data_IF_775602589425
#
_entry.id   IF_775602589425
#
_cell.length_a   1.000
_cell.length_b   1.000
_cell.length_c   1.000
_cell.angle_alpha   90.00
_cell.angle_beta   90.00
_cell.angle_gamma   90.00
#
_symmetry.space_group_name_H-M   'P 1'
#
loop_
_entity.id
_entity.type
_entity.pdbx_description
1 polymer ?
#
# COMPACT_ATOMS: atom_id res chain seq x y z
N UNK A 1 -16.59 -5.18 -4.59
CA UNK A 1 -16.39 -5.01 -2.90
C UNK A 1 -15.04 -4.31 -2.85
N UNK A 2 -15.18 -2.91 -2.18
CA UNK A 2 -14.09 -2.34 -1.61
C UNK A 2 -13.03 -2.59 -0.51
N UNK A 3 -12.18 -2.85 -0.56
CA UNK A 3 -11.37 -2.87 1.05
C UNK A 3 -10.21 -1.87 1.04
N UNK A 4 -10.55 -0.72 1.75
CA UNK A 4 -9.47 0.24 2.02
C UNK A 4 -8.38 -0.63 2.96
N UNK A 5 -7.47 -0.59 3.28
CA UNK A 5 -6.11 -0.62 4.23
C UNK A 5 -5.41 0.52 4.51
N UNK A 6 -5.14 0.93 5.45
CA UNK A 6 -4.31 1.74 6.12
C UNK A 6 -3.15 1.25 6.74
N UNK A 7 -2.25 1.19 6.29
CA UNK A 7 -0.43 0.81 6.55
C UNK A 7 0.61 1.79 6.33
N UNK A 8 1.62 0.80 6.44
CA UNK A 8 2.81 1.48 6.54
C UNK A 8 3.83 0.82 6.16
N UNK A 9 5.15 1.03 6.02
CA UNK A 9 6.25 0.28 5.43
C UNK A 9 7.21 -0.24 7.05
N UNK A 10 6.79 0.86 7.55
CA UNK A 10 7.76 0.43 8.96
C UNK A 10 6.57 0.02 10.59
N UNK A 11 5.68 -0.14 10.05
CA UNK A 11 4.69 -0.56 11.08
C UNK A 11 4.32 -2.51 11.43
N UNK A 12 4.99 -3.04 12.41
CA UNK A 12 5.08 -4.93 12.22
C UNK A 12 3.75 -5.07 12.29
N UNK A 13 2.72 -4.39 12.37
CA UNK A 13 1.25 -5.02 11.99
C UNK A 13 0.97 -5.09 10.99
N UNK A 14 1.19 -4.11 10.13
CA UNK A 14 1.38 -4.17 8.86
C UNK A 14 1.50 -4.48 7.48
N UNK A 15 2.83 -5.29 8.48
CA UNK A 15 3.95 -6.36 7.68
C UNK A 15 2.84 -7.91 7.42
N UNK A 16 2.62 -8.09 9.25
CA UNK A 16 2.13 -9.19 9.02
C UNK A 16 0.59 -9.73 8.37
N UNK A 17 -0.30 -8.06 8.14
CA UNK A 17 -1.29 -7.65 7.22
C UNK A 17 -1.14 -7.91 6.12
N UNK A 18 0.03 -7.49 5.47
CA UNK A 18 0.47 -7.64 4.16
C UNK A 18 0.42 -9.50 3.86
N UNK A 19 1.39 -9.98 4.55
CA UNK A 19 1.33 -11.13 4.75
C UNK A 19 0.47 -11.90 4.74
N UNK A 20 -0.83 -11.83 4.60
CA UNK A 20 -2.23 -12.76 4.76
C UNK A 20 -3.18 -11.79 3.57
N UNK A 21 -3.04 -10.45 3.38
CA UNK A 21 -4.00 -9.86 2.37
C UNK A 21 -3.53 -10.35 1.01
N UNK A 22 -2.56 -10.17 1.14
CA UNK A 22 -1.44 -10.28 -0.78
C UNK A 22 -1.69 -11.92 -1.13
N UNK A 23 -1.24 -13.03 -0.63
CA UNK A 23 -1.77 -14.20 -1.27
C UNK A 23 -3.04 -14.63 -1.43
N UNK A 24 -4.59 -13.73 -0.21
CA UNK A 24 -6.08 -13.77 -0.50
C UNK A 24 -5.94 -13.01 -1.64
N UNK A 25 -5.49 -11.98 -1.82
CA UNK A 25 -5.79 -11.10 -2.87
C UNK A 25 -5.95 -11.78 -4.25
N UNK A 26 -4.30 -12.39 -4.57
CA UNK A 26 -4.35 -13.48 -5.85
C UNK A 26 -5.67 -14.59 -6.09
N UNK A 27 -5.76 -14.70 -5.20
CA UNK A 27 -7.03 -15.70 -5.32
C UNK A 27 -8.46 -15.26 -5.59
N UNK A 28 -8.40 -14.54 -4.55
CA UNK A 28 -9.65 -13.67 -4.77
C UNK A 28 -10.40 -12.35 -5.75
N UNK A 29 -8.76 -11.44 -6.43
CA UNK A 29 -9.31 -10.54 -7.28
C UNK A 29 -10.18 -10.48 -8.46
N UNK A 30 -10.61 -12.07 -8.79
CA UNK A 30 -11.51 -12.46 -9.85
C UNK A 30 -13.20 -12.05 -9.18
N UNK A 31 -12.97 -12.30 -8.05
CA UNK A 31 -14.31 -11.99 -7.39
C UNK A 31 -15.08 -10.82 -7.46
N UNK A 32 -14.33 -9.57 -8.07
CA UNK A 32 -14.81 -8.56 -7.99
C UNK A 32 -14.39 -7.47 -6.53
N UNK A 33 -13.41 -8.02 -6.28
CA UNK A 33 -12.89 -7.94 -5.37
C UNK A 33 -11.59 -6.73 -5.35
N UNK A 34 -11.55 -5.20 -4.81
CA UNK A 34 -10.49 -4.38 -4.70
C UNK A 34 -10.22 -3.82 -3.69
N UNK A 35 -8.35 -3.83 -3.76
CA UNK A 35 -8.33 -3.25 -2.47
C UNK A 35 -7.47 -1.97 -2.62
N UNK A 36 -7.21 -1.25 -1.64
CA UNK A 36 -6.44 -0.13 -2.02
C UNK A 36 -5.67 0.55 -0.59
N UNK A 37 -4.69 0.60 -0.69
CA UNK A 37 -3.58 0.37 0.33
C UNK A 37 -3.23 2.41 1.15
N UNK A 38 -3.59 2.61 1.79
CA UNK A 38 -2.98 4.21 2.42
C UNK A 38 -2.14 3.80 3.19
N UNK A 39 -1.21 4.19 2.46
CA UNK A 39 0.40 4.49 3.29
C UNK A 39 0.78 5.36 3.85
N UNK A 40 0.43 5.50 5.02
CA UNK A 40 1.45 6.35 5.97
C UNK A 40 2.72 5.85 6.52
N UNK A 41 3.69 7.19 6.09
CA UNK A 41 5.29 6.96 6.04
C UNK A 41 5.40 7.87 6.75
N UNK A 42 7.02 7.65 7.63
CA UNK A 42 7.35 8.61 8.62
C UNK A 42 8.20 9.69 7.82
N UNK A 43 8.55 9.25 6.86
CA UNK A 43 9.19 10.50 6.18
C UNK A 43 8.34 11.16 5.19
N UNK A 44 8.03 12.76 5.19
CA UNK A 44 7.37 13.03 4.66
C UNK A 44 8.05 13.89 3.23
N UNK A 45 9.01 13.14 2.91
CA UNK A 45 10.03 13.05 1.69
C UNK A 45 8.96 12.32 0.38
N UNK A 46 8.75 12.81 -0.25
CA UNK A 46 7.46 11.34 -1.30
C UNK A 46 8.68 10.37 -2.27
N UNK A 47 9.79 10.70 -2.36
CA UNK A 47 11.06 10.52 -2.76
C UNK A 47 11.41 9.31 -2.08
N UNK A 48 12.01 9.44 -1.05
CA UNK A 48 12.06 8.58 0.35
C UNK A 48 10.61 7.42 0.66
N UNK A 49 9.40 8.03 0.81
CA UNK A 49 7.91 7.30 0.95
C UNK A 49 8.14 6.53 -0.53
N UNK A 50 7.99 7.08 -1.80
CA UNK A 50 8.15 5.83 -3.02
C UNK A 50 9.22 4.82 -2.54
N UNK A 51 10.29 5.02 -2.25
CA UNK A 51 11.48 4.04 -2.42
C UNK A 51 11.45 3.14 -1.68
N UNK A 52 10.33 3.05 -0.33
CA UNK A 52 10.11 2.16 0.86
C UNK A 52 9.49 1.30 0.29
N UNK A 53 8.21 2.63 0.11
CA UNK A 53 6.70 1.27 -0.45
C UNK A 53 6.94 0.55 -1.67
N UNK A 54 8.07 0.41 -2.59
CA UNK A 54 8.08 -0.23 -3.88
C UNK A 54 9.27 -1.39 -3.15
N UNK A 55 9.60 -0.66 -2.29
CA UNK A 55 10.37 -2.08 -1.52
C UNK A 55 9.73 -3.51 -0.55
N UNK A 56 8.41 -2.50 -0.30
CA UNK A 56 7.41 -3.14 0.64
C UNK A 56 6.63 -3.73 -0.52
N UNK A 57 6.24 -3.63 -1.78
CA UNK A 57 5.04 -3.96 -2.52
C UNK A 57 6.17 -4.89 -3.21
N UNK A 58 7.13 -4.81 -3.61
CA UNK A 58 8.74 -6.03 -4.04
C UNK A 58 8.54 -7.04 -2.96
N UNK A 59 8.87 -7.06 -1.85
CA UNK A 59 9.11 -7.56 -0.59
C UNK A 59 7.93 -8.81 -0.52
N UNK A 60 6.09 -8.12 -0.32
CA UNK A 60 5.20 -9.35 -0.35
C UNK A 60 4.86 -10.07 -1.49
N UNK A 61 4.96 -8.78 -2.94
CA UNK A 61 4.40 -9.22 -4.27
C UNK A 61 3.86 -8.77 -4.06
N UNK A 62 2.60 -7.17 -3.48
CA UNK A 62 1.45 -6.83 -3.60
C UNK A 62 0.97 -6.65 -5.11
N UNK A 63 -0.03 -7.03 -5.48
CA UNK A 63 -0.62 -7.06 -7.04
C UNK A 63 -2.16 -5.55 -6.44
N UNK A 64 -1.96 -4.78 -5.52
CA UNK A 64 -3.16 -4.09 -5.47
C UNK A 64 -3.00 -2.67 -4.75
N UNK A 65 -3.18 -1.69 -5.66
CA UNK A 65 -3.65 0.23 -6.13
C UNK A 65 -2.47 0.25 -4.49
N UNK A 66 -1.77 0.95 -4.38
CA UNK A 66 -0.84 1.62 -3.62
C UNK A 66 -1.38 3.27 -3.50
N UNK A 67 -1.20 3.83 -2.60
CA UNK A 67 -1.83 5.54 -1.72
C UNK A 67 -0.72 5.72 -0.98
N UNK A 68 0.41 7.11 -1.42
CA UNK A 68 0.97 7.76 -0.78
C UNK A 68 0.15 8.58 0.35
N UNK A 69 0.11 8.61 1.76
CA UNK A 69 -0.80 9.43 2.31
C UNK A 69 -0.03 10.27 3.74
N UNK A 70 0.08 10.98 4.47
CA UNK A 70 0.17 11.69 5.32
C UNK A 70 0.88 12.87 4.83
N UNK A 71 0.72 13.53 4.38
CA UNK A 71 1.00 15.11 3.68
C UNK A 71 0.13 15.77 3.22
N UNK A 72 -0.25 16.85 3.69
CA UNK A 72 -1.07 18.34 3.18
C UNK A 72 -1.42 18.51 2.06
N UNK A 73 -0.11 18.04 1.36
CA UNK A 73 -0.42 18.23 -0.11
C UNK A 73 -0.96 17.14 -1.07
N UNK A 74 -2.14 17.92 -1.03
CA UNK A 74 -3.09 17.24 -2.23
C UNK A 74 -2.38 16.56 -3.82
N UNK A 75 -1.57 17.20 -4.13
CA UNK A 75 -1.06 16.58 -5.05
C UNK A 75 0.01 15.12 -4.98
N UNK A 76 0.56 15.40 -3.60
CA UNK A 76 1.42 14.36 -3.33
C UNK A 76 0.77 12.81 -2.96
N UNK A 77 -0.50 13.66 -2.29
CA UNK A 77 -1.81 12.28 -1.69
C UNK A 77 -2.35 11.65 -3.20
N UNK A 78 -2.27 12.50 -4.37
CA UNK A 78 -2.73 11.79 -5.66
C UNK A 78 -2.07 10.68 -6.25
N UNK A 79 -0.95 10.62 -5.77
CA UNK A 79 0.29 9.52 -6.03
C UNK A 79 -0.38 8.13 -6.07
N UNK A 80 -0.95 7.86 -6.89
CA UNK A 80 -0.90 6.14 -7.18
C UNK A 80 0.20 5.35 -7.49
N UNK A 81 0.71 4.83 -6.52
CA UNK A 81 2.14 3.78 -6.87
C UNK A 81 1.51 2.15 -7.23
N UNK A 82 1.28 1.95 -9.07
CA UNK A 82 1.26 0.84 -9.39
C UNK A 82 2.44 -0.13 -9.07
N UNK A 83 2.06 -0.94 -8.01
CA UNK A 83 3.08 -2.53 -7.96
C UNK A 83 2.49 -3.40 -9.33
#
# INVERSE_FOLDING_TARGET
MLILTITGSWCPNCVDEATFITPWYKENKKRGVEIIALHYERSTEPEYAKKVMTRFCERFGIEYDQVITGTHDKQVVSELIHC
#
